data_IF_937734033688
#
_entry.id   IF_937734033688
#
_cell.length_a   1.000
_cell.length_b   1.000
_cell.length_c   1.000
_cell.angle_alpha   90.00
_cell.angle_beta   90.00
_cell.angle_gamma   90.00
#
_symmetry.space_group_name_H-M   'P 1'
#
loop_
_entity.id
_entity.type
_entity.pdbx_description
1 polymer ?
#
# COMPACT_ATOMS: atom_id res chain seq x y z
N UNK A 1 24.85 -7.37 -7.87
CA UNK A 1 24.24 -6.59 -7.09
C UNK A 1 23.96 -6.94 -5.61
N UNK A 2 23.79 -6.13 -4.75
CA UNK A 2 24.68 -6.13 -3.38
C UNK A 2 22.68 -6.84 -3.01
N UNK A 3 22.29 -7.37 -2.44
CA UNK A 3 21.09 -8.02 -2.27
C UNK A 3 20.81 -7.12 -1.09
N UNK A 4 19.21 -6.15 -1.19
CA UNK A 4 19.00 -5.50 0.55
C UNK A 4 18.49 -6.78 1.55
N UNK A 5 18.93 -6.48 2.41
CA UNK A 5 19.01 -7.66 3.37
C UNK A 5 17.88 -6.93 4.74
N UNK A 6 17.28 -7.47 5.21
CA UNK A 6 16.31 -6.47 6.34
C UNK A 6 17.24 -6.78 7.47
N UNK A 7 17.57 -5.46 7.82
CA UNK A 7 18.41 -4.82 9.26
C UNK A 7 18.10 -5.88 10.73
N UNK A 8 18.94 -6.32 10.98
CA UNK A 8 18.71 -7.44 12.02
C UNK A 8 18.16 -7.43 13.49
N UNK A 9 19.09 -5.63 13.64
CA UNK A 9 18.69 -4.49 14.92
C UNK A 9 17.12 -4.21 14.99
N UNK A 10 16.58 -3.75 13.91
CA UNK A 10 15.62 -3.40 13.76
C UNK A 10 14.09 -4.40 13.37
N UNK A 11 13.87 -4.92 12.00
CA UNK A 11 12.89 -5.77 11.38
C UNK A 11 13.02 -7.19 12.10
N UNK A 12 14.43 -7.41 12.12
CA UNK A 12 14.65 -8.79 12.56
C UNK A 12 14.58 -9.42 14.35
N UNK A 13 14.33 -7.88 14.97
CA UNK A 13 14.62 -8.23 16.85
C UNK A 13 13.25 -9.36 16.98
N UNK A 14 13.62 -10.32 18.04
CA UNK A 14 12.61 -10.78 18.60
C UNK A 14 11.63 -9.68 19.40
N UNK A 15 11.87 -9.14 20.07
CA UNK A 15 11.17 -7.95 20.60
C UNK A 15 10.29 -6.81 19.55
N UNK A 16 10.06 -7.51 18.44
CA UNK A 16 9.87 -6.17 17.18
C UNK A 16 8.34 -6.05 17.76
N UNK A 17 7.78 -4.85 17.36
CA UNK A 17 6.40 -4.40 18.59
C UNK A 17 5.48 -5.20 16.88
N UNK A 18 3.87 -6.30 17.19
CA UNK A 18 2.91 -5.80 16.53
C UNK A 18 2.14 -4.47 16.21
N UNK A 19 2.24 -3.59 14.95
CA UNK A 19 1.93 -2.77 14.46
C UNK A 19 0.25 -2.72 13.74
N UNK A 20 -0.29 -2.16 14.46
CA UNK A 20 -1.27 -2.13 13.98
C UNK A 20 -2.34 -0.91 13.28
N UNK A 21 -1.47 0.29 13.30
CA UNK A 21 -1.52 1.47 12.55
C UNK A 21 -0.52 2.31 12.84
N UNK A 22 0.32 3.10 12.25
CA UNK A 22 1.13 3.78 12.35
C UNK A 22 1.06 5.03 12.68
N UNK A 23 1.51 5.62 12.55
CA UNK A 23 1.79 7.58 11.95
C UNK A 23 2.09 7.57 11.18
N UNK A 24 2.98 7.09 10.29
CA UNK A 24 2.81 7.18 9.32
C UNK A 24 1.74 6.74 8.41
N UNK A 25 1.41 5.77 8.45
CA UNK A 25 0.35 5.39 7.49
C UNK A 25 -1.17 6.24 7.51
N UNK A 26 -1.06 6.97 8.86
CA UNK A 26 -2.40 8.11 9.08
C UNK A 26 -2.20 8.93 8.19
N UNK A 27 -0.73 9.38 8.42
CA UNK A 27 -0.62 10.24 7.40
C UNK A 27 -0.42 10.36 5.95
N UNK A 28 -0.74 9.37 5.23
CA UNK A 28 -0.87 8.89 3.87
C UNK A 28 -2.26 8.48 3.90
N UNK A 29 -2.98 8.21 4.45
CA UNK A 29 -4.45 8.43 4.59
C UNK A 29 -5.14 10.02 4.54
N UNK A 30 -4.08 10.68 5.42
CA UNK A 30 -4.48 12.24 5.29
C UNK A 30 -4.23 12.80 3.98
N UNK A 31 -3.10 12.45 3.35
CA UNK A 31 -2.63 12.91 2.60
C UNK A 31 -3.62 12.38 0.65
N UNK A 32 -3.80 11.25 1.02
CA UNK A 32 -5.19 10.41 -0.21
C UNK A 32 -6.48 10.93 -0.10
N UNK A 33 -7.17 11.68 1.48
CA UNK A 33 -8.16 12.35 1.67
C UNK A 33 -8.24 13.26 1.08
N UNK A 34 -6.90 14.61 1.10
CA UNK A 34 -6.60 15.88 0.39
C UNK A 34 -6.50 15.34 -0.94
N UNK A 35 -6.15 14.93 -1.49
CA UNK A 35 -5.93 14.31 -2.81
C UNK A 35 -7.78 13.56 -3.87
N UNK A 36 -8.19 13.15 -2.61
CA UNK A 36 -9.75 12.72 -3.46
C UNK A 36 -10.74 13.76 -2.78
N UNK A 37 -10.24 14.57 -1.66
CA UNK A 37 -11.84 15.82 -1.49
C UNK A 37 -12.50 14.77 -0.27
N UNK A 38 -12.26 13.81 -0.04
CA UNK A 38 -12.91 13.12 1.21
C UNK A 38 -12.84 13.45 2.00
N UNK A 39 -14.32 13.89 2.80
CA UNK A 39 -14.45 14.89 4.00
C UNK A 39 -13.90 16.17 4.47
N UNK A 40 -12.95 16.46 3.35
CA UNK A 40 -12.47 18.03 3.10
C UNK A 40 -12.04 17.82 1.52
N UNK A 41 -12.06 19.54 1.60
CA UNK A 41 -11.63 20.31 0.18
C UNK A 41 -10.55 19.32 -0.26
N UNK A 42 -10.55 19.53 -1.70
CA UNK A 42 -8.99 19.41 -2.52
C UNK A 42 -7.72 20.33 -2.31
N UNK A 43 -6.98 19.80 -1.72
CA UNK A 43 -5.84 20.82 -1.57
C UNK A 43 -4.28 19.99 -2.21
N UNK A 44 -4.13 19.77 -2.74
CA UNK A 44 -2.40 18.97 -3.07
C UNK A 44 -1.38 19.72 -2.28
N UNK A 45 -1.44 20.72 -1.75
CA UNK A 45 -0.31 21.22 -1.14
C UNK A 45 -0.44 20.79 0.45
N UNK A 46 -1.27 20.30 1.15
CA UNK A 46 -1.82 19.68 2.59
C UNK A 46 -1.29 18.26 2.08
N UNK A 47 -2.02 18.25 0.98
CA UNK A 47 -1.70 16.09 0.86
C UNK A 47 -0.26 16.19 0.56
N UNK A 48 0.37 16.82 0.06
CA UNK A 48 2.05 17.10 -0.11
C UNK A 48 2.68 16.99 1.12
N UNK A 49 2.54 17.72 2.17
CA UNK A 49 2.82 17.91 3.30
C UNK A 49 2.53 17.06 4.36
N UNK A 50 1.27 16.41 4.15
CA UNK A 50 0.97 15.68 4.74
C UNK A 50 1.90 13.70 4.20
N UNK A 51 1.83 13.84 3.32
CA UNK A 51 2.76 12.67 2.49
C UNK A 51 4.42 12.54 2.84
N UNK A 52 4.99 13.94 3.14
CA UNK A 52 5.92 14.28 3.52
C UNK A 52 6.51 13.89 4.82
N UNK A 53 5.44 14.21 6.07
CA UNK A 53 5.18 13.71 7.11
C UNK A 53 5.11 12.03 7.35
N UNK A 54 4.56 11.74 6.64
CA UNK A 54 4.21 9.98 6.47
C UNK A 54 6.18 10.03 6.35
N UNK A 55 6.40 9.92 4.89
CA UNK A 55 7.64 9.57 4.60
C UNK A 55 8.52 9.78 5.82
N UNK A 56 9.04 10.65 5.95
CA UNK A 56 9.76 11.28 7.49
C UNK A 56 9.42 10.28 8.95
N UNK A 57 8.22 10.21 9.54
CA UNK A 57 7.75 9.37 10.22
C UNK A 57 7.90 7.67 10.08
N UNK A 58 7.86 7.35 8.69
CA UNK A 58 8.33 5.87 8.61
C UNK A 58 9.79 5.73 8.44
N UNK A 59 10.68 6.91 7.94
CA UNK A 59 11.95 6.62 8.14
C UNK A 59 12.59 6.94 9.08
N UNK A 60 11.93 7.39 10.77
CA UNK A 60 12.22 7.84 11.67
C UNK A 60 12.24 6.34 12.56
N UNK A 61 10.63 5.83 12.19
CA UNK A 61 10.30 4.54 13.08
C UNK A 61 10.84 3.69 12.52
N UNK A 62 11.89 3.64 11.20
CA UNK A 62 12.96 2.51 10.92
C UNK A 62 14.52 2.53 11.13
N UNK A 63 14.63 3.70 12.36
CA UNK A 63 15.78 3.82 12.56
C UNK A 63 16.59 5.01 12.18
N UNK A 64 15.84 5.63 11.13
CA UNK A 64 16.56 6.51 10.56
C UNK A 64 16.99 8.05 11.57
N UNK A 65 17.97 9.00 11.44
CA UNK A 65 18.13 9.83 12.04
C UNK A 65 17.25 11.11 11.23
N UNK A 66 16.44 11.52 12.70
CA UNK A 66 14.80 12.53 12.04
C UNK A 66 15.84 13.25 10.98
N UNK A 67 17.06 14.31 11.41
CA UNK A 67 17.49 15.52 10.11
C UNK A 67 17.62 14.69 8.72
N UNK A 68 18.54 13.16 8.91
CA UNK A 68 18.58 12.41 7.61
C UNK A 68 17.15 12.02 6.91
N UNK A 69 16.10 11.62 7.92
CA UNK A 69 14.65 11.24 7.46
C UNK A 69 13.94 12.70 6.76
N UNK A 70 14.15 13.91 7.38
CA UNK A 70 13.42 14.79 7.06
C UNK A 70 14.17 15.69 5.61
N UNK A 71 15.53 14.97 5.32
CA UNK A 71 16.32 15.57 4.24
C UNK A 71 15.66 14.85 3.11
N UNK A 72 15.80 13.67 3.09
CA UNK A 72 14.86 12.58 2.11
C UNK A 72 13.59 12.85 2.13
N UNK A 73 12.51 12.91 2.85
CA UNK A 73 11.35 13.42 2.44
C UNK A 73 11.03 14.71 1.82
N UNK A 74 11.76 15.81 1.99
CA UNK A 74 12.15 16.94 1.28
C UNK A 74 12.90 17.04 -0.31
N UNK A 75 13.20 15.71 -0.32
CA UNK A 75 13.90 15.29 -1.62
C UNK A 75 13.19 14.63 -2.48
N UNK A 76 11.96 14.19 -1.84
CA UNK A 76 10.70 13.60 -2.74
C UNK A 76 10.02 14.25 -3.65
N UNK A 77 10.23 13.95 -5.37
CA UNK A 77 9.07 14.74 -6.07
C UNK A 77 8.06 15.36 -5.43
N UNK A 78 7.74 16.68 -5.57
CA UNK A 78 5.99 17.08 -5.01
C UNK A 78 4.82 16.22 -5.27
N UNK A 79 3.77 16.38 -4.75
CA UNK A 79 2.25 15.41 -5.32
C UNK A 79 1.88 16.45 -6.54
N UNK A 80 1.72 17.28 -6.10
CA UNK A 80 1.24 18.40 -7.36
C UNK A 80 2.41 18.23 -8.58
N UNK A 81 3.79 18.11 -8.90
CA UNK A 81 4.37 17.67 -10.09
C UNK A 81 4.69 16.44 -10.44
N UNK A 82 3.70 15.69 -10.14
CA UNK A 82 3.17 14.95 -11.09
C UNK A 82 2.14 14.18 -12.02
N UNK A 83 1.70 15.27 -12.47
CA UNK A 83 1.23 15.00 -13.76
C UNK A 83 -0.38 14.84 -12.90
N UNK A 84 -1.42 14.76 -12.12
CA UNK A 84 -2.42 14.51 -12.08
C UNK A 84 -2.60 13.66 -10.79
N UNK A 85 -3.84 13.60 -10.16
CA UNK A 85 -4.19 12.89 -9.11
C UNK A 85 -4.31 11.88 -8.75
N UNK A 86 -4.25 11.05 -10.00
CA UNK A 86 -4.12 9.14 -10.07
C UNK A 86 -2.07 8.91 -9.99
N UNK A 87 -1.45 9.94 -10.28
CA UNK A 87 -0.10 9.68 -10.39
C UNK A 87 -0.11 10.59 -8.79
N UNK A 88 -0.52 11.10 -7.90
CA UNK A 88 -0.20 11.84 -6.93
C UNK A 88 -0.55 10.00 -5.81
N UNK A 89 -1.70 9.52 -6.34
CA UNK A 89 -2.48 8.69 -5.03
C UNK A 89 -1.43 7.37 -5.69
N UNK A 90 -0.93 7.11 -7.03
CA UNK A 90 0.13 5.88 -7.44
C UNK A 90 1.19 5.99 -6.02
N UNK A 91 2.02 7.36 -6.20
CA UNK A 91 2.82 7.70 -5.10
C UNK A 91 2.53 7.63 -3.66
N UNK A 92 1.27 7.98 -3.10
CA UNK A 92 1.07 8.02 -2.12
C UNK A 92 0.82 6.01 -1.63
N UNK A 93 0.21 5.74 -2.29
CA UNK A 93 0.37 4.37 -2.43
C UNK A 93 1.08 3.48 -1.87
N UNK A 94 2.52 3.86 -3.06
CA UNK A 94 3.62 3.09 -3.19
C UNK A 94 4.24 3.68 -1.89
N UNK A 95 4.12 4.54 -1.33
CA UNK A 95 4.69 4.68 -0.26
C UNK A 95 4.48 4.03 1.35
N UNK A 96 2.58 4.12 0.91
CA UNK A 96 2.28 3.19 2.32
C UNK A 96 2.45 1.73 2.00
N UNK A 97 2.85 1.23 0.39
CA UNK A 97 3.05 -0.45 0.73
C UNK A 97 4.16 -1.23 1.06
N UNK A 98 5.48 0.27 1.18
CA UNK A 98 6.55 0.17 1.57
C UNK A 98 6.67 0.38 3.07
N UNK A 99 5.54 0.97 3.86
CA UNK A 99 5.51 1.19 5.48
C UNK A 99 4.71 -0.23 5.67
N UNK A 100 3.74 -0.70 4.48
CA UNK A 100 3.46 -1.90 5.47
C UNK A 100 4.00 -3.43 5.27
N UNK A 101 5.24 -2.83 4.90
CA UNK A 101 5.97 -4.28 4.09
C UNK A 101 6.18 -4.98 5.36
N UNK A 102 5.95 -5.22 6.46
CA UNK A 102 5.62 -6.01 7.66
C UNK A 102 4.40 -6.81 7.93
N UNK A 103 3.23 -6.12 7.45
CA UNK A 103 1.74 -6.12 7.48
C UNK A 103 1.47 -6.74 6.16
N UNK A 104 1.44 -7.61 5.86
CA UNK A 104 0.88 -8.03 4.34
C UNK A 104 -0.67 -7.90 3.76
N UNK A 105 -1.54 -8.14 4.99
CA UNK A 105 -2.55 -8.41 4.78
C UNK A 105 -3.10 -6.77 4.82
N UNK A 106 -2.63 -5.88 5.50
CA UNK A 106 -2.66 -4.45 5.17
C UNK A 106 -2.22 -3.64 3.97
N UNK A 107 -1.14 -4.52 3.46
CA UNK A 107 -0.61 -4.01 2.40
C UNK A 107 -1.17 -4.52 1.01
N UNK A 108 -2.19 -5.58 1.02
CA UNK A 108 -2.86 -6.45 0.36
C UNK A 108 -4.49 -5.78 0.19
N UNK A 109 -4.89 -5.53 1.37
CA UNK A 109 -5.89 -4.20 1.67
C UNK A 109 -5.97 -2.91 0.51
N UNK A 110 -5.28 -2.67 1.30
CA UNK A 110 -5.01 -1.17 0.95
C UNK A 110 -4.63 -1.40 -0.88
N UNK A 111 -3.56 -2.47 -1.92
CA UNK A 111 -3.86 -2.41 -2.93
C UNK A 111 -4.73 -3.01 -3.49
N UNK A 112 -5.66 -3.32 -3.06
CA UNK A 112 -6.98 -4.14 -3.68
C UNK A 112 -8.05 -2.55 -3.70
N UNK A 113 -7.96 -2.09 -2.22
CA UNK A 113 -8.87 -0.63 -2.31
C UNK A 113 -8.67 0.44 -3.47
N UNK A 114 -7.25 0.70 -3.33
CA UNK A 114 -6.72 1.67 -4.24
C UNK A 114 -6.43 1.80 -6.44
N UNK A 115 -5.88 0.06 -6.02
CA UNK A 115 -5.21 -0.43 -7.54
C UNK A 115 -4.00 -0.06 -7.37
N UNK A 116 -3.27 0.61 -6.65
CA UNK A 116 -1.90 1.11 -6.46
C UNK A 116 -1.25 0.20 -5.45
N UNK A 117 0.38 0.23 -5.65
CA UNK A 117 0.97 0.26 -7.05
C UNK A 117 0.46 -0.92 -8.09
N UNK A 118 0.20 -0.40 -9.19
CA UNK A 118 -0.23 -1.77 -10.04
C UNK A 118 0.71 -2.45 -10.74
N UNK A 119 0.20 -4.02 -9.63
CA UNK A 119 0.93 -4.80 -9.87
C UNK A 119 0.83 -5.91 -10.93
N UNK A 120 1.88 -6.23 -11.37
CA UNK A 120 1.44 -7.58 -12.23
C UNK A 120 2.05 -9.19 -12.26
N UNK A 121 1.72 -9.87 -12.60
CA UNK A 121 1.71 -11.22 -12.31
C UNK A 121 3.46 -11.42 -13.38
N UNK A 122 4.11 -12.07 -12.43
CA UNK A 122 5.82 -11.85 -13.53
C UNK A 122 5.56 -13.35 -14.21
N UNK A 123 5.82 -12.86 -15.61
CA UNK A 123 5.85 -13.40 -17.01
C UNK A 123 6.26 -15.43 -16.87
N UNK A 124 7.13 -15.72 -15.44
CA UNK A 124 7.66 -16.88 -15.77
C UNK A 124 6.29 -17.58 -15.11
N UNK A 125 5.04 -17.29 -14.07
CA UNK A 125 4.10 -17.64 -13.54
C UNK A 125 2.56 -17.28 -14.51
N UNK A 126 3.00 -16.27 -15.65
CA UNK A 126 1.48 -15.66 -16.04
C UNK A 126 0.74 -16.92 -16.58
N UNK A 127 1.07 -18.15 -16.77
CA UNK A 127 0.04 -18.85 -17.50
C UNK A 127 -0.59 -19.91 -16.38
N UNK A 128 -0.05 -19.67 -15.01
CA UNK A 128 -1.10 -20.78 -13.89
C UNK A 128 -1.48 -19.25 -13.71
N UNK A 129 -1.19 -18.42 -13.31
CA UNK A 129 -1.81 -17.08 -12.49
C UNK A 129 -2.00 -15.64 -13.66
N UNK A 130 -3.56 -15.87 -14.17
CA UNK A 130 -3.42 -14.83 -15.34
C UNK A 130 -3.42 -13.09 -14.31
N UNK A 131 -3.91 -13.20 -13.02
CA UNK A 131 -4.23 -12.15 -12.17
C UNK A 131 -3.77 -11.91 -11.19
N UNK A 132 -3.42 -10.89 -10.67
CA UNK A 132 -3.04 -10.76 -9.25
C UNK A 132 -4.56 -11.16 -8.55
N UNK A 133 -4.12 -11.91 -7.39
CA UNK A 133 -5.20 -12.41 -6.61
C UNK A 133 -6.20 -11.41 -5.79
N UNK A 134 -6.94 -11.25 -5.56
CA UNK A 134 -7.98 -10.39 -5.12
C UNK A 134 -8.89 -10.90 -4.24
N UNK A 135 -9.14 -12.09 -4.31
CA UNK A 135 -10.25 -12.69 -2.89
C UNK A 135 -9.57 -14.17 -3.03
N UNK A 136 -9.99 -14.78 -1.84
CA UNK A 136 -10.05 -16.19 -1.28
C UNK A 136 -11.14 -17.15 -2.37
N UNK A 137 -10.32 -18.29 -2.66
CA UNK A 137 -11.60 -19.38 -3.48
C UNK A 137 -12.40 -19.65 -2.66
N UNK A 138 -13.44 -19.98 -2.85
CA UNK A 138 -14.93 -20.73 -1.57
C UNK A 138 -13.99 -22.10 -1.31
N UNK A 139 -14.32 -22.32 -0.40
CA UNK A 139 -14.17 -23.93 -0.11
C UNK A 139 -14.48 -24.94 -1.32
N UNK A 140 -13.53 -26.06 -1.56
CA UNK A 140 -14.22 -26.54 -2.97
C UNK A 140 -15.62 -27.26 -3.00
N UNK A 141 -15.82 -27.88 -1.21
CA UNK A 141 -17.38 -28.40 -0.94
C UNK A 141 -18.58 -27.34 -0.75
N UNK A 142 -18.58 -26.07 -0.85
CA UNK A 142 -19.50 -25.23 -1.23
C UNK A 142 -20.08 -25.20 -2.52
N UNK A 143 -19.55 -25.56 -3.51
CA UNK A 143 -20.25 -25.73 -4.51
C UNK A 143 -20.89 -26.81 -4.93
N UNK A 144 -20.65 -27.74 -4.25
CA UNK A 144 -21.43 -28.86 -4.07
C UNK A 144 -22.69 -29.21 -3.12
N UNK A 145 -22.65 -28.42 -2.44
CA UNK A 145 -23.93 -28.51 -0.89
C UNK A 145 -24.37 -26.51 -0.93
N UNK A 146 -24.12 -25.96 -2.06
CA UNK A 146 -25.01 -24.56 -1.95
C UNK A 146 -25.00 -23.94 -3.00
N UNK A 147 -26.62 -24.16 -3.45
CA UNK A 147 -26.88 -23.54 -4.80
C UNK A 147 -26.62 -22.28 -5.43
N UNK A 148 -26.77 -21.37 -4.22
CA UNK A 148 -26.54 -19.87 -4.34
C UNK A 148 -25.03 -19.63 -4.16
N UNK A 149 -23.72 -20.56 -4.11
CA UNK A 149 -22.28 -19.84 -4.55
C UNK A 149 -22.50 -18.90 -6.14
N UNK A 150 -21.84 -18.02 -5.47
CA UNK A 150 -22.24 -17.25 -7.06
C UNK A 150 -20.79 -17.68 -7.79
N UNK A 151 -21.06 -18.00 -9.03
CA UNK A 151 -19.85 -18.59 -10.02
C UNK A 151 -18.93 -17.40 -9.69
N UNK A 152 -17.48 -17.53 -9.43
CA UNK A 152 -16.52 -16.64 -9.91
C UNK A 152 -15.08 -17.44 -10.90
N UNK A 153 -14.61 -16.79 -11.68
CA UNK A 153 -13.34 -17.73 -12.66
C UNK A 153 -12.66 -17.28 -12.11
N UNK A 154 -12.14 -17.35 -11.11
CA UNK A 154 -11.12 -17.44 -10.13
C UNK A 154 -10.95 -16.33 -9.04
N UNK A 155 -9.62 -16.81 -8.45
CA UNK A 155 -9.31 -15.90 -7.09
C UNK A 155 -8.77 -14.20 -7.87
N UNK A 156 -8.55 -14.22 -9.27
CA UNK A 156 -8.00 -12.93 -9.52
C UNK A 156 -9.61 -11.93 -10.24
N UNK A 157 -10.98 -12.33 -9.70
CA UNK A 157 -11.68 -11.86 -9.88
C UNK A 157 -12.27 -10.57 -9.15
N UNK A 158 -11.86 -9.57 -9.12
CA UNK A 158 -12.23 -8.37 -8.80
C UNK A 158 -13.13 -8.63 -7.29
N UNK A 159 -13.36 -8.09 -6.37
CA UNK A 159 -14.55 -8.00 -5.26
C UNK A 159 -15.59 -6.71 -5.64
N UNK A 160 -16.47 -6.43 -5.06
CA UNK A 160 -17.37 -5.43 -5.48
C UNK A 160 -16.96 -3.60 -4.99
N UNK A 161 -15.82 -4.07 -3.98
CA UNK A 161 -15.39 -2.76 -3.57
C UNK A 161 -14.12 -2.11 -4.23
N UNK A 162 -13.75 -3.06 -5.22
CA UNK A 162 -12.58 -2.79 -6.36
C UNK A 162 -12.60 -2.19 -7.22
N UNK A 163 -11.91 -1.11 -7.46
CA UNK A 163 -12.17 -0.63 -8.58
C UNK A 163 -11.52 -0.56 -9.77
#
# INVERSE_FOLDING_TARGET
CREAVFQKNNLLRADYPDVICSYAETMFYVAEAYVRGLGVAKDLAQADAAYRKGIEASCVYNGVAAATAASFAAGVPSLSTLGGDDKALEAIASQQRIEMMMRPLEAWSNQRRTGYPALEVPASIRNFYPGIMHRWPYPEREGSVNDNVPHVDGVWTKMWFEN
#
